data_IF_605200910909
#
_entry.id   IF_605200910909
#
_cell.length_a   1.000
_cell.length_b   1.000
_cell.length_c   1.000
_cell.angle_alpha   90.00
_cell.angle_beta   90.00
_cell.angle_gamma   90.00
#
_symmetry.space_group_name_H-M   'P 1'
#
loop_
_entity.id
_entity.type
_entity.pdbx_description
1 polymer ?
#
# COMPACT_ATOMS: atom_id res chain seq x y z
N UNK A 1 7.13 -22.27 0.84
CA UNK A 1 8.08 -23.29 2.28
C UNK A 1 8.50 -21.31 2.85
N UNK A 2 7.87 -21.61 4.44
CA UNK A 2 7.49 -20.95 5.42
C UNK A 2 9.20 -20.35 6.39
N UNK A 3 9.58 -19.13 5.82
CA UNK A 3 10.36 -18.74 6.28
C UNK A 3 10.49 -18.39 7.60
N UNK A 4 11.67 -19.38 8.69
CA UNK A 4 11.11 -18.93 10.01
C UNK A 4 11.03 -17.62 10.28
N UNK A 5 10.51 -18.39 11.37
CA UNK A 5 10.06 -16.42 12.50
C UNK A 5 11.49 -15.82 12.59
N UNK A 6 11.46 -14.68 12.24
CA UNK A 6 12.32 -13.21 12.38
C UNK A 6 11.71 -12.82 13.41
N UNK A 7 12.50 -12.94 14.82
CA UNK A 7 12.41 -12.31 16.16
C UNK A 7 12.99 -10.90 15.75
N UNK A 8 14.03 -10.23 15.12
CA UNK A 8 14.99 -9.34 15.43
C UNK A 8 15.40 -8.76 14.28
N UNK A 9 15.79 -7.51 13.75
CA UNK A 9 16.88 -6.92 12.41
C UNK A 9 18.01 -7.69 12.89
N UNK A 10 17.99 -8.22 13.67
CA UNK A 10 19.83 -9.06 13.61
C UNK A 10 19.19 -10.59 12.57
N UNK A 11 18.43 -11.06 12.88
CA UNK A 11 17.88 -11.80 12.16
C UNK A 11 17.46 -11.46 10.66
N UNK A 12 16.65 -10.70 10.73
CA UNK A 12 16.67 -9.92 8.99
C UNK A 12 17.90 -10.02 8.42
N UNK A 13 19.29 -9.48 9.04
CA UNK A 13 19.96 -9.24 8.59
C UNK A 13 21.35 -10.64 8.35
N UNK A 14 20.66 -12.27 8.82
CA UNK A 14 21.09 -12.90 8.10
C UNK A 14 20.96 -13.45 7.17
N UNK A 15 20.30 -12.70 6.41
CA UNK A 15 19.21 -13.12 5.22
C UNK A 15 20.10 -12.22 4.06
N UNK A 16 20.51 -12.75 3.18
CA UNK A 16 21.67 -12.26 2.30
C UNK A 16 20.56 -11.34 1.20
N UNK A 17 19.69 -11.69 0.83
CA UNK A 17 18.83 -10.77 0.06
C UNK A 17 18.36 -9.56 0.86
N UNK A 18 18.07 -9.78 2.20
CA UNK A 18 17.40 -8.41 2.84
C UNK A 18 18.76 -7.88 3.02
N UNK A 19 20.17 -8.20 3.58
CA UNK A 19 21.35 -7.50 4.10
C UNK A 19 22.18 -6.49 3.14
N UNK A 20 21.96 -7.04 1.71
CA UNK A 20 22.19 -6.29 0.26
C UNK A 20 21.40 -5.06 0.26
N UNK A 21 20.40 -5.20 0.71
CA UNK A 21 19.26 -3.62 0.56
C UNK A 21 19.02 -3.11 1.25
N UNK A 22 19.47 -3.51 2.86
CA UNK A 22 19.59 -2.36 4.07
C UNK A 22 20.78 -1.32 3.96
N UNK A 23 20.60 -0.40 3.64
CA UNK A 23 21.42 0.74 4.14
C UNK A 23 21.39 1.19 5.51
N UNK A 24 22.40 1.61 6.37
CA UNK A 24 22.87 1.51 7.49
C UNK A 24 21.74 2.22 8.45
N UNK A 25 21.19 1.47 9.42
CA UNK A 25 20.31 1.71 11.06
C UNK A 25 18.64 2.12 10.38
N UNK A 26 18.24 2.24 11.38
CA UNK A 26 17.08 2.64 11.36
C UNK A 26 16.80 4.10 11.93
N UNK A 27 16.24 4.96 10.82
CA UNK A 27 15.71 6.60 11.14
C UNK A 27 14.35 6.70 11.21
N UNK A 28 14.14 7.52 11.74
CA UNK A 28 12.38 8.39 11.95
C UNK A 28 12.24 9.05 10.72
N UNK A 29 10.82 8.48 10.55
CA UNK A 29 10.13 8.95 9.01
C UNK A 29 10.41 10.23 9.19
N UNK A 30 10.40 10.89 7.87
CA UNK A 30 10.77 12.56 8.16
C UNK A 30 9.17 13.14 8.06
N UNK A 31 9.08 14.21 9.04
CA UNK A 31 7.38 14.44 8.69
C UNK A 31 6.42 13.69 9.74
N UNK A 32 6.98 12.45 9.90
CA UNK A 32 5.74 11.63 10.83
C UNK A 32 5.49 12.21 11.94
N UNK A 33 6.53 12.43 12.64
CA UNK A 33 6.39 13.57 14.32
C UNK A 33 5.96 14.60 14.26
N UNK A 34 5.54 15.73 13.53
CA UNK A 34 4.76 16.54 12.98
C UNK A 34 4.38 16.57 11.84
N UNK A 35 2.81 15.66 11.43
CA UNK A 35 2.29 15.95 10.24
C UNK A 35 2.11 17.06 9.88
N UNK A 36 1.88 17.29 8.86
CA UNK A 36 0.72 18.20 8.59
C UNK A 36 -0.46 17.31 7.67
N UNK A 37 -1.59 18.05 8.42
CA UNK A 37 -2.97 17.56 7.45
C UNK A 37 -3.89 18.30 7.22
N UNK A 38 -4.97 18.01 6.49
CA UNK A 38 -6.05 18.54 6.56
C UNK A 38 -7.17 18.37 7.72
N UNK A 39 -7.37 19.06 8.97
CA UNK A 39 -8.35 18.61 9.66
C UNK A 39 -9.77 19.22 9.39
N UNK A 40 -10.38 17.85 9.43
CA UNK A 40 -12.11 17.58 8.24
C UNK A 40 -12.99 18.43 9.82
N UNK A 41 -12.70 18.37 11.30
CA UNK A 41 -13.56 19.52 11.82
C UNK A 41 -13.37 20.63 12.00
N UNK A 42 -12.42 21.80 11.80
CA UNK A 42 -11.89 22.79 11.85
C UNK A 42 -11.92 23.17 10.00
N UNK A 43 -11.83 22.64 9.44
CA UNK A 43 -11.54 22.54 7.78
C UNK A 43 -10.50 23.64 7.47
N UNK A 44 -9.29 23.06 8.31
CA UNK A 44 -8.00 23.86 8.37
C UNK A 44 -6.73 23.13 7.94
N UNK A 45 -5.71 23.35 7.29
CA UNK A 45 -4.61 22.66 7.65
C UNK A 45 -3.98 22.70 9.28
N UNK A 46 -3.36 21.43 9.63
CA UNK A 46 -2.85 21.81 10.68
C UNK A 46 -2.26 20.38 11.34
N UNK A 47 -0.81 20.37 12.20
CA UNK A 47 0.00 19.41 12.62
C UNK A 47 -0.87 18.50 13.34
N UNK A 48 -0.63 17.35 12.97
CA UNK A 48 -0.65 16.18 13.99
C UNK A 48 0.37 15.31 14.36
N UNK A 49 0.54 14.40 15.63
CA UNK A 49 1.22 13.56 16.13
C UNK A 49 0.54 12.14 15.67
N UNK A 50 -0.74 11.94 15.40
CA UNK A 50 -1.04 10.93 15.36
C UNK A 50 -1.34 10.30 13.75
N UNK A 51 -0.27 10.66 13.30
CA UNK A 51 0.08 9.91 11.56
C UNK A 51 -0.04 8.12 12.25
N UNK A 52 -0.75 6.97 11.47
CA UNK A 52 0.00 5.41 11.37
C UNK A 52 0.65 5.34 10.47
N UNK A 53 2.03 4.88 10.36
CA UNK A 53 2.57 5.08 8.92
C UNK A 53 2.02 3.39 8.04
N UNK A 54 1.77 3.11 6.92
CA UNK A 54 1.08 1.74 6.83
C UNK A 54 2.14 1.09 5.39
N UNK A 55 2.05 2.17 4.58
CA UNK A 55 3.24 1.48 3.33
C UNK A 55 4.35 1.89 2.38
N UNK A 56 4.99 1.54 2.06
CA UNK A 56 6.09 2.03 1.76
C UNK A 56 6.31 1.66 -0.07
N UNK A 57 6.30 2.69 -1.16
CA UNK A 57 6.95 2.12 -2.11
C UNK A 57 8.27 3.11 -3.18
N UNK A 58 8.88 2.84 -3.97
CA UNK A 58 9.96 3.57 -4.80
C UNK A 58 8.95 3.82 -6.02
N UNK A 59 9.08 5.08 -6.20
CA UNK A 59 8.53 6.23 -7.36
C UNK A 59 10.11 6.81 -8.02
N UNK A 60 10.19 6.63 -9.38
CA UNK A 60 11.48 7.01 -9.42
C UNK A 60 12.76 7.34 -8.36
N UNK A 61 13.11 8.17 -7.87
CA UNK A 61 13.99 8.18 -6.64
C UNK A 61 13.49 8.68 -5.63
N UNK A 62 12.27 8.84 -5.77
CA UNK A 62 11.76 9.16 -4.58
C UNK A 62 11.19 8.18 -3.72
N UNK A 63 11.45 7.94 -2.58
CA UNK A 63 10.34 6.99 -1.69
C UNK A 63 9.16 7.49 -1.11
N UNK A 64 8.07 6.80 -1.06
CA UNK A 64 6.79 6.91 -0.53
C UNK A 64 6.24 6.51 0.23
N UNK A 65 5.70 7.16 1.26
CA UNK A 65 5.09 6.03 2.73
C UNK A 65 3.89 7.00 2.91
N UNK A 66 2.91 6.02 2.83
CA UNK A 66 1.52 6.22 3.64
C UNK A 66 1.15 6.11 5.17
N UNK A 67 0.22 6.99 5.51
CA UNK A 67 -0.01 7.29 6.64
C UNK A 67 -1.61 7.54 6.40
N UNK A 68 -2.18 6.80 7.64
CA UNK A 68 -3.53 7.35 8.07
C UNK A 68 -3.63 8.22 9.28
N UNK A 69 -4.75 9.00 9.84
CA UNK A 69 -4.60 8.91 11.41
C UNK A 69 -5.22 8.40 12.17
N UNK A 70 -4.82 7.73 13.03
CA UNK A 70 -5.48 7.27 14.75
C UNK A 70 -6.58 7.95 15.22
N UNK A 71 -6.46 9.23 15.54
CA UNK A 71 -7.38 9.86 16.22
C UNK A 71 -8.76 9.76 15.71
N UNK A 72 -9.39 10.06 16.59
CA UNK A 72 -11.13 9.65 16.43
C UNK A 72 -11.70 10.87 17.04
N UNK A 73 -12.77 11.22 16.25
CA UNK A 73 -13.97 12.13 16.95
C UNK A 73 -14.78 11.52 17.81
N UNK A 74 -16.06 12.00 18.66
CA UNK A 74 -17.01 11.97 19.06
C UNK A 74 -17.70 10.65 18.30
N UNK A 75 -17.70 10.55 17.30
CA UNK A 75 -18.56 9.46 16.35
C UNK A 75 -17.81 8.65 15.65
N UNK A 76 -16.32 8.24 15.85
CA UNK A 76 -14.94 7.62 15.74
C UNK A 76 -14.77 7.66 14.20
N UNK A 77 -15.24 8.87 13.99
CA UNK A 77 -14.12 8.88 12.96
C UNK A 77 -13.05 9.68 12.69
N UNK A 78 -11.78 9.77 11.55
CA UNK A 78 -10.93 9.85 11.81
C UNK A 78 -10.66 11.59 11.49
N UNK A 79 -9.84 12.08 12.70
CA UNK A 79 -9.77 13.71 12.49
C UNK A 79 -9.29 14.70 11.37
N UNK A 80 -8.30 13.80 10.83
CA UNK A 80 -7.48 14.31 9.84
C UNK A 80 -7.22 13.38 8.54
N UNK A 81 -7.42 13.81 7.37
CA UNK A 81 -7.18 12.93 6.07
C UNK A 81 -5.64 12.58 6.27
N UNK A 82 -5.87 11.22 5.60
CA UNK A 82 -4.85 10.32 5.22
C UNK A 82 -3.33 11.19 4.19
N UNK A 83 -2.44 10.65 4.84
CA UNK A 83 -0.76 11.63 4.22
C UNK A 83 -0.19 10.38 3.20
N UNK A 84 0.61 11.11 2.57
CA UNK A 84 2.07 10.08 1.74
C UNK A 84 3.17 11.60 1.60
N UNK A 85 3.92 10.69 2.62
CA UNK A 85 5.15 11.54 2.74
C UNK A 85 6.49 10.84 1.67
N UNK A 86 6.60 12.35 0.74
CA UNK A 86 7.83 12.20 -0.15
C UNK A 86 8.47 12.21 0.30
N UNK A 87 9.64 10.99 0.22
CA UNK A 87 11.29 11.47 0.57
C UNK A 87 12.18 11.40 -0.44
N UNK A 88 12.87 11.96 -0.86
CA UNK A 88 14.24 12.35 -1.96
C UNK A 88 14.95 11.09 -1.80
N UNK A 89 16.13 10.98 -2.48
CA UNK A 89 17.32 10.18 -2.85
C UNK A 89 18.43 10.08 -1.13
N UNK A 90 18.28 10.70 -0.46
CA UNK A 90 18.81 11.31 0.78
C UNK A 90 18.02 11.12 1.78
N UNK A 91 16.50 10.60 1.73
CA UNK A 91 15.74 10.27 2.45
C UNK A 91 15.03 11.69 3.43
N UNK A 92 15.67 13.02 2.52
CA UNK A 92 14.94 14.23 3.18
C UNK A 92 13.46 14.24 2.67
N UNK A 93 12.48 14.95 4.03
CA UNK A 93 10.88 15.04 3.29
C UNK A 93 11.09 16.09 2.02
N UNK A 94 10.78 15.89 1.11
CA UNK A 94 10.13 16.83 -0.14
C UNK A 94 9.08 17.55 0.32
N UNK A 95 8.22 16.81 0.43
CA UNK A 95 6.67 16.68 0.35
C UNK A 95 5.93 16.31 1.05
N UNK A 96 4.51 16.38 1.63
CA UNK A 96 3.33 15.91 2.32
C UNK A 96 2.14 16.16 1.38
N UNK A 97 1.50 14.43 0.94
CA UNK A 97 0.52 14.88 0.02
C UNK A 97 -0.52 14.70 1.00
N UNK A 98 -1.24 15.47 1.13
CA UNK A 98 -3.02 14.97 1.78
C UNK A 98 -3.51 14.57 0.77
N UNK A 99 -4.04 13.36 0.94
CA UNK A 99 -5.35 12.54 0.49
C UNK A 99 -6.62 12.92 0.21
N UNK A 100 -7.43 12.77 -0.72
CA UNK A 100 -8.75 13.45 -0.57
C UNK A 100 -9.81 13.50 0.38
N UNK A 101 -9.42 11.82 1.07
CA UNK A 101 -10.45 11.92 2.90
C UNK A 101 -9.23 11.02 3.04
N UNK A 102 -9.97 10.33 4.76
CA UNK A 102 -9.46 9.52 5.47
C UNK A 102 -9.38 8.24 4.87
N UNK A 103 -7.90 7.72 4.36
CA UNK A 103 -8.26 6.35 4.12
C UNK A 103 -7.35 5.43 5.10
N UNK A 104 -7.91 4.27 4.91
CA UNK A 104 -6.38 3.41 6.08
C UNK A 104 -4.94 3.18 4.98
N UNK A 105 -5.00 3.53 3.98
CA UNK A 105 -3.77 3.55 2.93
C UNK A 105 -2.87 2.47 3.43
N UNK A 106 -3.31 1.43 3.26
CA UNK A 106 -2.34 -0.52 3.94
C UNK A 106 -1.80 -0.44 3.01
N UNK A 107 -1.34 -0.09 1.63
CA UNK A 107 -0.69 -0.60 0.25
C UNK A 107 -0.51 0.78 -0.68
N UNK A 108 0.89 1.08 -1.21
CA UNK A 108 1.40 1.62 -2.20
C UNK A 108 2.22 1.01 -3.02
N UNK A 109 1.70 1.08 -4.49
CA UNK A 109 2.59 0.43 -5.66
C UNK A 109 2.77 1.85 -6.69
N UNK A 110 3.53 1.66 -7.68
CA UNK A 110 4.05 2.58 -8.86
C UNK A 110 3.41 1.23 -9.99
N UNK A 111 2.55 2.10 -10.91
CA UNK A 111 2.38 1.23 -12.31
C UNK A 111 3.24 2.03 -12.67
N UNK A 112 4.47 2.11 -13.65
CA UNK A 112 5.25 2.24 -14.13
C UNK A 112 4.84 2.54 -15.74
N UNK A 113 4.10 1.78 -16.47
CA UNK A 113 3.91 1.61 -17.69
C UNK A 113 3.03 2.76 -17.76
N UNK A 114 2.18 3.03 -16.95
CA UNK A 114 0.97 4.28 -16.90
C UNK A 114 1.55 5.29 -16.58
N UNK A 115 2.68 5.47 -15.63
CA UNK A 115 2.61 6.35 -14.65
C UNK A 115 2.06 7.14 -13.94
N UNK A 116 1.16 5.89 -12.91
CA UNK A 116 0.33 5.99 -12.08
C UNK A 116 0.96 5.55 -10.91
N UNK A 117 0.54 6.29 -9.67
CA UNK A 117 0.85 5.83 -8.06
C UNK A 117 -0.80 5.01 -7.96
N UNK A 118 -0.21 3.80 -7.26
CA UNK A 118 -2.11 3.21 -6.34
C UNK A 118 -1.70 2.98 -5.13
N UNK A 119 -2.77 3.44 -4.46
CA UNK A 119 -3.16 3.40 -2.97
C UNK A 119 -4.38 2.81 -2.67
N UNK A 120 -4.04 1.78 -1.91
CA UNK A 120 -5.04 0.76 -1.32
C UNK A 120 -6.02 1.49 -0.19
N UNK A 121 -7.35 1.77 -0.26
CA UNK A 121 -7.87 2.83 0.40
C UNK A 121 -8.44 1.56 1.64
N UNK A 122 -8.50 0.49 1.32
CA UNK A 122 -9.94 -0.06 2.23
C UNK A 122 -10.98 0.46 2.50
N UNK A 123 -11.85 0.68 1.18
CA UNK A 123 -12.77 1.68 1.49
C UNK A 123 -13.60 1.10 -0.19
N UNK A 124 -14.83 1.85 -0.78
CA UNK A 124 -15.13 1.68 -1.74
C UNK A 124 -14.74 2.64 -3.01
N UNK A 125 -14.60 1.39 -3.92
CA UNK A 125 -13.64 1.74 -4.85
C UNK A 125 -12.00 1.13 -4.79
N UNK A 126 -12.05 0.41 -3.84
CA UNK A 126 -10.68 -0.15 -3.47
C UNK A 126 -9.17 0.22 -3.25
N UNK A 127 -8.98 1.31 -4.63
CA UNK A 127 -7.66 1.77 -4.87
C UNK A 127 -8.14 3.25 -5.12
N UNK A 128 -7.25 4.07 -4.63
CA UNK A 128 -7.18 5.72 -5.09
C UNK A 128 -6.03 5.60 -6.36
N UNK A 129 -5.99 6.07 -7.37
CA UNK A 129 -5.06 6.67 -8.02
C UNK A 129 -4.18 7.97 -8.59
N UNK A 130 -3.20 8.32 -8.12
CA UNK A 130 -2.47 9.52 -8.49
C UNK A 130 -1.55 9.43 -9.58
N UNK A 131 -2.01 10.55 -10.42
CA UNK A 131 -0.95 10.44 -12.20
C UNK A 131 0.59 11.50 -11.35
N UNK A 132 1.24 10.87 -12.61
CA UNK A 132 2.85 11.55 -12.48
C UNK A 132 2.57 12.85 -12.62
N UNK A 133 1.73 13.18 -13.45
CA UNK A 133 1.59 14.89 -13.34
C UNK A 133 1.01 15.66 -12.42
N UNK A 134 0.23 14.73 -12.04
CA UNK A 134 -0.46 15.95 -10.27
C UNK A 134 0.46 15.33 -9.18
N UNK A 135 1.31 14.41 -9.50
CA UNK A 135 2.39 14.08 -8.30
C UNK A 135 3.30 14.86 -8.40
N UNK A 136 3.83 15.64 -9.76
CA UNK A 136 5.09 16.38 -9.81
C UNK A 136 4.44 17.86 -9.21
N UNK A 137 3.21 18.00 -10.13
CA UNK A 137 2.88 19.91 -9.66
C UNK A 137 2.13 19.82 -8.56
N UNK A 138 1.62 18.85 -7.50
CA UNK A 138 0.90 19.34 -6.05
C UNK A 138 2.40 19.37 -5.16
N UNK A 139 2.59 20.42 -4.97
CA UNK A 139 3.95 20.73 -3.57
C UNK A 139 3.16 20.43 -2.24
N UNK A 140 1.75 20.70 -1.97
CA UNK A 140 1.36 20.32 -0.54
C UNK A 140 0.08 19.70 -0.71
N UNK A 141 -0.60 19.72 -1.14
CA UNK A 141 -2.04 19.03 -0.97
C UNK A 141 -2.83 18.52 -1.66
N UNK A 142 -4.01 17.65 -1.20
CA UNK A 142 -5.20 17.26 -2.19
C UNK A 142 -4.67 16.77 -3.73
N UNK A 143 -3.95 15.76 -3.76
CA UNK A 143 -4.28 14.65 -5.02
C UNK A 143 -5.72 14.46 -5.42
N UNK A 144 -5.87 14.81 -6.71
CA UNK A 144 -7.10 14.13 -7.16
C UNK A 144 -7.02 12.59 -7.41
N UNK A 145 -7.74 11.87 -7.30
CA UNK A 145 -7.42 10.83 -8.02
C UNK A 145 -7.98 10.54 -9.15
N UNK A 146 -7.31 9.56 -9.93
CA UNK A 146 -7.64 9.15 -11.29
C UNK A 146 -9.30 8.45 -11.38
N UNK A 147 -9.98 8.42 -11.51
CA UNK A 147 -11.14 7.88 -11.84
C UNK A 147 -11.09 6.23 -12.23
N UNK A 148 -11.61 5.65 -11.35
CA UNK A 148 -11.05 3.80 -11.31
C UNK A 148 -12.47 3.22 -11.48
N UNK A 149 -12.30 2.63 -12.99
CA UNK A 149 -13.48 1.83 -12.89
C UNK A 149 -13.13 0.05 -13.45
N UNK A 150 -13.81 -0.81 -13.28
CA UNK A 150 -13.84 -2.59 -13.37
C UNK A 150 -14.13 -2.23 -14.39
N UNK A 151 -13.65 -3.19 -15.60
CA UNK A 151 -14.06 -3.59 -17.27
C UNK A 151 -14.48 -5.10 -17.18
N UNK A 152 -15.91 -5.54 -16.24
CA UNK A 152 -16.62 -6.68 -16.22
C UNK A 152 -17.75 -6.21 -16.27
N UNK A 153 -18.26 -7.38 -17.28
CA UNK A 153 -19.63 -8.07 -17.12
C UNK A 153 -20.55 -7.51 -15.73
N UNK A 154 -21.63 -7.16 -16.10
CA UNK A 154 -22.42 -6.44 -14.89
C UNK A 154 -22.87 -7.16 -14.10
N UNK A 155 -22.34 -8.53 -13.76
CA UNK A 155 -22.72 -10.06 -13.20
C UNK A 155 -22.16 -10.64 -12.70
N UNK A 156 -20.96 -10.24 -12.55
CA UNK A 156 -19.86 -11.08 -11.94
C UNK A 156 -19.33 -10.55 -10.65
N UNK A 157 -20.16 -10.51 -9.26
CA UNK A 157 -19.52 -9.84 -8.06
C UNK A 157 -18.18 -10.65 -7.35
N UNK A 158 -17.75 -11.63 -8.26
CA UNK A 158 -16.70 -12.48 -7.73
C UNK A 158 -15.64 -11.93 -8.26
N UNK A 159 -15.33 -10.99 -9.12
CA UNK A 159 -14.61 -10.48 -10.11
C UNK A 159 -14.04 -9.17 -9.49
N UNK A 160 -14.77 -8.43 -8.47
CA UNK A 160 -14.71 -7.17 -7.83
C UNK A 160 -14.00 -7.40 -6.56
N UNK A 161 -13.05 -6.52 -6.21
CA UNK A 161 -13.01 -6.23 -4.62
C UNK A 161 -13.21 -4.38 -4.31
N UNK A 162 -14.16 -4.41 -3.46
CA UNK A 162 -14.99 -3.63 -2.70
C UNK A 162 -13.65 -2.66 -1.65
N UNK A 163 -12.95 -3.57 -1.35
CA UNK A 163 -12.11 -3.04 -0.29
C UNK A 163 -10.39 -3.21 -0.31
N UNK A 164 -9.74 -3.22 -1.23
CA UNK A 164 -8.16 -3.38 -1.25
C UNK A 164 -7.31 -2.95 0.24
N UNK A 165 -6.80 -4.08 1.00
CA UNK A 165 -5.78 -3.45 2.29
C UNK A 165 -4.70 -3.72 1.70
N UNK A 166 -4.22 -3.90 0.87
CA UNK A 166 -2.77 -3.79 0.24
C UNK A 166 -3.13 -3.71 -1.82
N UNK A 167 -1.86 -3.18 -2.20
CA UNK A 167 -1.50 -3.34 -3.60
C UNK A 167 -0.22 -3.65 -4.02
N UNK A 168 0.16 -4.46 -5.00
CA UNK A 168 0.86 -4.63 -5.73
C UNK A 168 0.98 -4.31 -6.95
N UNK A 169 2.42 -4.00 -8.07
CA UNK A 169 2.22 -3.56 -9.51
C UNK A 169 3.39 -4.60 -9.90
N UNK A 170 3.71 -5.79 -10.85
CA UNK A 170 4.48 -6.04 -11.13
C UNK A 170 4.33 -6.66 -12.84
N UNK A 171 5.33 -6.01 -13.56
CA UNK A 171 5.48 -6.57 -15.20
C UNK A 171 3.63 -6.29 -15.89
N UNK A 172 3.13 -5.08 -16.14
CA UNK A 172 1.90 -4.80 -16.12
C UNK A 172 0.84 -5.00 -15.97
N UNK A 173 0.71 -5.59 -14.41
CA UNK A 173 -0.34 -6.44 -13.93
C UNK A 173 -0.11 -5.84 -12.23
N UNK A 174 -1.56 -5.20 -11.68
CA UNK A 174 -1.96 -5.04 -10.45
C UNK A 174 -2.25 -5.97 -9.78
N UNK A 175 -2.08 -5.89 -8.44
CA UNK A 175 -3.12 -7.14 -7.68
C UNK A 175 -3.27 -6.29 -6.11
N UNK A 176 -4.69 -6.63 -6.27
CA UNK A 176 -5.53 -5.49 -4.61
C UNK A 176 -5.15 -6.78 -3.83
N UNK A 177 -5.10 -6.92 -2.57
CA UNK A 177 -5.04 -7.91 -1.50
C UNK A 177 -6.30 -7.32 -0.78
N UNK A 178 -7.38 -8.55 -0.65
CA UNK A 178 -7.97 -8.17 0.79
C UNK A 178 -7.26 -8.74 2.06
N UNK A 179 -8.02 -7.96 3.19
CA UNK A 179 -7.72 -8.44 4.48
C UNK A 179 -8.34 -9.22 5.13
N UNK A 180 -7.80 -10.38 5.90
CA UNK A 180 -8.73 -11.32 6.47
C UNK A 180 -8.07 -11.99 8.06
N UNK A 181 -8.68 -11.36 9.06
CA UNK A 181 -8.34 -11.91 10.83
C UNK A 181 -8.79 -13.04 10.80
N UNK A 182 -7.62 -14.12 10.56
CA UNK A 182 -8.39 -15.77 10.18
C UNK A 182 -9.72 -16.44 9.34
N UNK A 183 -9.64 -15.56 8.08
CA UNK A 183 -10.83 -15.92 7.39
C UNK A 183 -9.90 -15.90 5.80
N UNK A 184 -10.44 -16.47 5.29
CA UNK A 184 -10.07 -16.63 3.37
C UNK A 184 -9.62 -14.80 3.27
N UNK A 185 -8.34 -14.77 2.93
CA UNK A 185 -8.04 -13.39 1.98
C UNK A 185 -7.20 -13.71 0.75
N UNK A 186 -7.97 -12.71 -0.21
CA UNK A 186 -7.72 -12.42 -1.39
C UNK A 186 -6.65 -11.41 -2.02
N UNK A 187 -5.48 -11.77 -3.26
CA UNK A 187 -5.34 -10.92 -4.08
C UNK A 187 -5.94 -11.33 -5.49
N UNK A 188 -6.30 -9.91 -5.77
CA UNK A 188 -7.15 -9.70 -7.08
C UNK A 188 -6.32 -9.26 -8.55
N UNK A 189 -5.87 -9.68 -9.18
CA UNK A 189 -5.11 -9.45 -10.11
C UNK A 189 -5.75 -8.98 -11.38
N UNK A 190 -5.12 -7.81 -11.79
CA UNK A 190 -6.04 -6.81 -13.29
C UNK A 190 -4.91 -6.25 -13.97
N UNK A 191 -5.42 -6.55 -15.38
CA UNK A 191 -4.69 -5.85 -16.15
C UNK A 191 -5.07 -4.37 -16.04
N UNK A 192 -3.93 -3.14 -16.23
CA UNK A 192 -4.64 -2.21 -16.23
C UNK A 192 -4.48 -1.18 -17.65
N UNK A 193 -5.72 -0.38 -17.96
CA UNK A 193 -5.86 0.15 -19.31
C UNK A 193 -6.31 1.58 -18.94
N UNK A 194 -5.03 2.44 -19.02
CA UNK A 194 -5.46 3.91 -18.47
C UNK A 194 -5.65 5.20 -19.87
N UNK A 195 -6.67 5.33 -19.37
CA UNK A 195 -7.35 6.60 -20.93
C UNK A 195 -7.08 7.55 -20.14
N UNK A 196 -5.79 8.42 -20.64
CA UNK A 196 -5.82 9.74 -20.33
C UNK A 196 -6.36 10.83 -20.53
N UNK A 197 -6.97 11.04 -21.56
CA UNK A 197 -8.26 11.42 -22.46
C UNK A 197 -9.55 11.67 -20.94
N UNK A 198 -9.68 10.77 -20.54
CA UNK A 198 -10.87 10.45 -19.79
C UNK A 198 -10.31 10.73 -18.46
N UNK A 199 -9.17 10.51 -18.29
CA UNK A 199 -8.73 10.52 -16.83
C UNK A 199 -9.15 9.68 -15.71
N UNK A 200 -9.48 7.88 -16.58
CA UNK A 200 -9.93 7.07 -16.33
C UNK A 200 -9.11 5.77 -16.50
N UNK A 201 -9.08 5.23 -15.43
CA UNK A 201 -8.13 3.73 -14.80
C UNK A 201 -8.78 2.59 -14.59
N UNK A 202 -8.84 1.70 -16.00
CA UNK A 202 -9.78 0.60 -15.99
C UNK A 202 -9.27 -0.49 -15.28
N UNK A 203 -9.47 -1.44 -14.69
CA UNK A 203 -9.09 -2.56 -14.09
C UNK A 203 -9.83 -3.73 -14.93
N UNK A 204 -8.99 -4.66 -15.50
CA UNK A 204 -9.37 -5.99 -16.47
C UNK A 204 -9.26 -7.10 -15.37
N UNK A 205 -10.01 -7.76 -14.70
CA UNK A 205 -9.54 -9.29 -14.19
C UNK A 205 -9.48 -10.33 -15.09
N UNK A 206 -8.02 -10.80 -14.29
CA UNK A 206 -7.25 -11.75 -14.79
C UNK A 206 -7.70 -12.88 -14.00
N UNK A 207 -7.26 -12.84 -12.63
CA UNK A 207 -7.77 -14.08 -11.89
C UNK A 207 -7.52 -13.59 -10.40
N UNK A 208 -8.08 -14.26 -9.15
CA UNK A 208 -7.63 -14.06 -8.25
C UNK A 208 -7.02 -15.48 -7.61
N UNK A 209 -6.14 -15.58 -6.42
CA UNK A 209 -6.00 -16.27 -5.98
C UNK A 209 -5.76 -16.02 -4.15
N UNK A 210 -5.46 -17.07 -3.31
CA UNK A 210 -5.61 -16.95 -2.07
C UNK A 210 -4.10 -16.07 -1.40
N UNK A 211 -4.64 -14.95 -0.23
CA UNK A 211 -3.43 -14.44 0.26
C UNK A 211 -3.48 -15.68 1.64
N UNK A 212 -1.85 -15.61 2.49
CA UNK A 212 -2.24 -15.76 3.62
C UNK A 212 -3.40 -15.26 4.84
N UNK A 213 -3.49 -15.51 5.77
CA UNK A 213 -4.61 -15.16 6.67
C UNK A 213 -3.39 -14.01 7.47
N UNK A 214 -4.08 -12.77 8.01
CA UNK A 214 -3.14 -11.77 8.35
C UNK A 214 -2.37 -10.99 7.52
N UNK A 215 -2.36 -11.04 6.32
CA UNK A 215 -1.19 -10.11 5.25
C UNK A 215 -1.71 -8.55 5.53
N UNK A 216 -0.68 -8.27 5.60
CA UNK A 216 -0.67 -6.92 5.63
C UNK A 216 -0.15 -6.38 4.76
N UNK A 217 0.76 -6.44 4.10
CA UNK A 217 1.16 -6.13 2.69
C UNK A 217 2.21 -7.22 1.52
N UNK A 218 1.79 -6.99 0.27
CA UNK A 218 2.87 -8.02 -0.40
C UNK A 218 3.78 -7.05 -1.12
N UNK A 219 4.11 -7.99 -2.24
CA UNK A 219 5.30 -7.43 -2.79
C UNK A 219 5.60 -8.31 -4.53
N UNK A 220 5.94 -8.09 -5.27
CA UNK A 220 6.44 -9.16 -6.28
C UNK A 220 7.72 -9.02 -6.75
N UNK A 221 9.14 -9.89 -6.87
CA UNK A 221 10.03 -9.61 -7.00
C UNK A 221 10.92 -10.33 -7.64
N UNK A 222 11.78 -10.67 -8.61
CA UNK A 222 12.34 -11.25 -9.14
C UNK A 222 13.61 -11.19 -8.63
N UNK A 223 13.25 -12.71 -8.01
CA UNK A 223 14.59 -13.34 -7.38
C UNK A 223 15.10 -14.53 -8.11
N UNK A 224 16.72 -14.84 -7.70
CA UNK A 224 17.46 -14.94 -8.52
C UNK A 224 16.37 -16.22 -9.87
N UNK A 225 16.21 -15.51 -11.02
CA UNK A 225 15.76 -15.91 -11.97
C UNK A 225 13.96 -16.01 -11.86
N UNK A 226 13.59 -15.97 -10.85
CA UNK A 226 12.06 -16.64 -10.73
C UNK A 226 11.42 -15.48 -10.04
N UNK A 227 10.15 -15.45 -10.59
CA UNK A 227 9.54 -14.25 -9.71
C UNK A 227 9.05 -15.29 -8.71
N UNK A 228 8.72 -14.10 -6.99
CA UNK A 228 8.36 -14.78 -5.80
C UNK A 228 7.70 -13.27 -5.43
N UNK A 229 6.80 -13.68 -4.61
CA UNK A 229 5.53 -12.78 -3.83
C UNK A 229 6.60 -12.96 -2.05
N UNK A 230 6.40 -12.12 -1.75
CA UNK A 230 6.75 -11.65 -0.48
C UNK A 230 5.50 -11.15 0.69
N UNK A 231 5.38 -11.39 1.33
CA UNK A 231 3.93 -11.41 1.78
C UNK A 231 4.57 -11.08 3.52
N UNK A 232 4.13 -9.91 4.09
CA UNK A 232 3.79 -9.70 5.15
C UNK A 232 2.77 -9.73 6.25
N UNK A 233 3.24 -10.69 6.98
CA UNK A 233 2.18 -11.19 8.14
C UNK A 233 2.03 -10.59 9.57
N UNK A 234 0.79 -9.74 10.02
CA UNK A 234 1.24 -9.57 11.81
C UNK A 234 -0.34 -9.99 12.19
N UNK A 235 0.37 -10.49 12.99
CA UNK A 235 -0.86 -11.27 13.90
C UNK A 235 -1.57 -9.75 15.17
N UNK A 236 -0.92 -9.29 15.10
CA UNK A 236 -1.20 -7.83 15.88
C UNK A 236 -0.58 -7.90 17.15
N UNK A 237 -2.03 -7.26 18.38
CA UNK A 237 -1.14 -7.59 19.97
C UNK A 237 -2.72 -8.57 19.97
N UNK A 238 -2.32 -9.77 19.81
CA UNK A 238 -3.29 -11.06 20.25
C UNK A 238 -3.30 -11.11 21.69
N UNK A 239 -3.60 -10.52 22.65
CA UNK A 239 -3.35 -10.62 24.17
C UNK A 239 -3.81 -12.07 24.43
N UNK A 240 -5.03 -12.76 23.95
CA UNK A 240 -5.85 -14.10 24.11
C UNK A 240 -5.05 -15.22 23.98
N UNK A 241 -4.19 -14.89 22.74
CA UNK A 241 -2.68 -15.91 22.20
C UNK A 241 -1.81 -15.94 23.03
N UNK A 242 -1.25 -14.72 23.26
CA UNK A 242 0.30 -14.22 24.00
C UNK A 242 0.91 -14.14 22.34
N UNK A 243 0.76 -14.36 21.30
CA UNK A 243 1.35 -14.29 20.14
C UNK A 243 1.85 -12.87 19.53
N UNK A 244 2.44 -12.28 19.84
CA UNK A 244 3.36 -10.53 19.51
C UNK A 244 4.60 -11.34 18.46
N UNK A 245 3.97 -11.70 16.98
CA UNK A 245 4.67 -11.96 16.16
C UNK A 245 4.33 -11.33 14.73
N UNK A 246 5.44 -10.89 14.04
CA UNK A 246 5.04 -10.51 12.28
C UNK A 246 6.21 -11.90 11.87
N UNK A 247 5.73 -12.25 10.46
CA UNK A 247 6.37 -13.20 9.71
C UNK A 247 6.56 -12.53 8.27
N UNK A 248 7.60 -13.23 7.58
CA UNK A 248 7.71 -12.28 5.88
C UNK A 248 7.73 -13.83 5.40
N UNK A 249 6.44 -14.13 4.14
CA UNK A 249 6.43 -15.62 4.11
C UNK A 249 6.94 -15.02 2.12
N UNK A 250 7.58 -15.94 1.97
CA UNK A 250 7.99 -16.07 0.10
C UNK A 250 7.59 -17.05 -0.28
N UNK A 251 6.76 -16.93 -1.62
CA UNK A 251 6.49 -17.76 -2.30
C UNK A 251 6.72 -17.72 -3.62
N UNK A 252 7.07 -18.97 -4.21
CA UNK A 252 7.17 -18.61 -6.11
C UNK A 252 5.68 -18.47 -6.73
N UNK A 253 6.33 -17.31 -7.27
CA UNK A 253 4.93 -16.57 -7.91
C UNK A 253 4.88 -17.11 -9.57
N UNK A 254 3.67 -17.39 -10.13
CA UNK A 254 3.38 -17.06 -11.13
C UNK A 254 2.24 -16.06 -12.05
N UNK A 255 2.57 -15.43 -12.93
CA UNK A 255 2.09 -14.47 -13.06
C UNK A 255 0.74 -14.54 -14.15
N UNK A 256 0.65 -16.16 -14.15
CA UNK A 256 -0.87 -16.40 -14.83
C UNK A 256 -1.88 -17.32 -13.87
N UNK A 257 -1.67 -17.06 -12.51
CA UNK A 257 -2.48 -17.92 -11.98
C UNK A 257 -2.48 -17.70 -9.96
N UNK A 258 -1.27 -16.73 -10.05
CA UNK A 258 -0.77 -17.10 -8.60
C UNK A 258 0.05 -17.47 -8.00
N UNK A 259 -0.05 -18.13 -7.01
CA UNK A 259 1.10 -19.09 -6.12
C UNK A 259 0.68 -20.50 -5.56
#
# INVERSE_FOLDING_TARGET
>A
EDVPGVNSMDTLLTYPEFNSKVTDGAYLIPGLVSSVSYNKQTKHFATTQTMCPQAICKVNHYTLITAYDSSKDSKGASIYKSVVYVLDSNNELVKTLVLPDSYHVGGIAFDSANGLILIAKASASAVGVISLDDFYKYLRFSSKFVNVNYTIEENDSNKFIYSASSVAYKNGQVYLGTFGAGSDSYAYCYTPIYNKAKNTYYLKYNYKFYLPSYTQGFSLTDYKGKLRMFASISYGRNETKGIYCSYLYTYTFNQSNGI
#
